data_IF_990730726935
#
_entry.id   IF_990730726935
#
_cell.length_a   1.000
_cell.length_b   1.000
_cell.length_c   1.000
_cell.angle_alpha   90.00
_cell.angle_beta   90.00
_cell.angle_gamma   90.00
#
_symmetry.space_group_name_H-M   'P 1'
#
loop_
_entity.id
_entity.type
_entity.pdbx_description
1 polymer ?
#
# COMPACT_ATOMS: atom_id res chain seq x y z
N UNK A 1 18.39 7.16 13.95
CA UNK A 1 19.38 7.47 14.33
C UNK A 1 20.11 7.11 13.28
N UNK A 2 21.50 8.13 12.78
CA UNK A 2 22.17 7.85 11.26
C UNK A 2 22.69 6.47 11.95
N UNK A 3 22.89 5.70 10.62
CA UNK A 3 23.32 4.11 10.70
C UNK A 3 24.73 4.22 9.86
N UNK A 4 25.09 2.75 9.53
CA UNK A 4 26.42 2.63 8.14
C UNK A 4 26.25 3.00 7.36
N UNK A 5 25.09 2.90 6.49
CA UNK A 5 24.03 3.55 5.22
C UNK A 5 23.63 4.39 5.98
N UNK A 6 23.21 5.87 5.35
CA UNK A 6 21.92 6.62 5.70
C UNK A 6 20.90 6.36 5.12
N UNK A 7 19.86 6.49 5.55
CA UNK A 7 18.06 6.32 4.82
C UNK A 7 17.41 7.36 5.39
N UNK A 8 16.93 8.27 4.38
CA UNK A 8 16.64 9.73 4.39
C UNK A 8 15.27 9.73 3.76
N UNK A 9 14.34 10.82 4.00
CA UNK A 9 13.09 11.15 3.08
C UNK A 9 12.32 10.20 2.76
N UNK A 10 11.76 8.69 3.47
CA UNK A 10 11.22 7.65 3.23
C UNK A 10 9.27 8.53 2.79
N UNK A 11 9.26 7.66 1.67
CA UNK A 11 7.76 7.99 1.33
C UNK A 11 7.29 6.53 0.62
N UNK A 12 5.91 6.66 1.24
CA UNK A 12 5.21 7.50 1.88
C UNK A 12 5.24 7.87 3.00
N UNK A 13 5.08 8.71 3.70
CA UNK A 13 4.91 9.33 5.48
C UNK A 13 4.24 10.43 5.78
N UNK A 14 3.05 9.60 6.10
CA UNK A 14 1.73 10.27 6.86
C UNK A 14 2.03 11.68 8.04
N UNK A 15 2.47 12.97 8.55
CA UNK A 15 2.81 13.56 9.54
C UNK A 15 3.46 12.98 10.45
N UNK A 16 4.55 12.35 10.25
CA UNK A 16 5.74 12.28 10.39
C UNK A 16 5.77 10.41 11.55
N UNK A 17 4.72 10.06 9.94
CA UNK A 17 4.52 8.47 10.66
C UNK A 17 3.28 8.39 12.06
N UNK A 18 2.52 9.35 12.35
CA UNK A 18 1.37 9.64 12.94
C UNK A 18 0.07 9.19 12.78
N UNK A 19 0.24 8.67 11.26
CA UNK A 19 -1.32 7.94 10.60
C UNK A 19 -0.24 7.47 9.53
N UNK A 20 -1.09 6.20 9.40
CA UNK A 20 -0.87 5.15 8.07
C UNK A 20 -1.13 5.48 6.63
N UNK A 21 -0.41 5.40 6.01
CA UNK A 21 -0.57 6.08 4.28
C UNK A 21 -2.12 5.49 4.09
N UNK A 22 -2.57 5.36 2.61
CA UNK A 22 -4.04 4.87 2.54
C UNK A 22 -3.86 4.09 1.32
N UNK A 23 -3.40 2.87 1.10
CA UNK A 23 -3.94 2.54 -0.39
C UNK A 23 -5.29 1.46 -0.44
N UNK A 24 -5.81 1.29 -1.21
CA UNK A 24 -6.87 0.21 -1.83
C UNK A 24 -6.09 -1.73 -1.94
N UNK A 25 -6.73 -2.40 -1.92
CA UNK A 25 -6.42 -4.27 -2.59
C UNK A 25 -5.94 -3.99 -3.87
N UNK A 26 -4.77 -4.57 -4.08
CA UNK A 26 -4.59 -4.66 -5.75
C UNK A 26 -3.86 -2.86 -6.54
N UNK A 27 -3.49 -2.26 -5.77
CA UNK A 27 -3.10 -0.87 -5.58
C UNK A 27 -1.33 -1.26 -5.92
N UNK A 28 -0.63 -0.70 -6.92
CA UNK A 28 0.42 -0.50 -6.68
C UNK A 28 0.77 0.81 -6.11
N UNK A 29 1.28 0.11 -4.75
CA UNK A 29 2.46 1.33 -3.78
C UNK A 29 3.20 1.81 -3.80
N UNK A 30 3.98 2.64 -4.74
CA UNK A 30 5.46 3.44 -4.52
C UNK A 30 6.21 3.89 -3.34
N UNK A 31 6.96 3.59 -3.34
CA UNK A 31 8.12 3.76 -2.22
C UNK A 31 9.40 3.73 -2.58
N UNK A 32 9.87 5.26 -2.23
CA UNK A 32 11.24 5.52 -2.29
C UNK A 32 11.84 6.28 -0.75
N UNK A 33 12.93 6.17 -1.02
CA UNK A 33 14.10 6.94 -0.09
C UNK A 33 14.82 7.42 -0.08
N UNK A 34 15.55 8.61 0.14
CA UNK A 34 17.47 8.74 -0.14
C UNK A 34 18.22 7.85 0.21
N UNK A 35 18.83 7.28 -0.34
CA UNK A 35 19.85 5.77 0.54
C UNK A 35 21.09 6.37 -0.11
N UNK A 36 21.85 6.74 1.28
CA UNK A 36 23.73 6.79 0.62
C UNK A 36 24.47 6.40 1.75
N UNK A 37 25.76 6.78 1.16
CA UNK A 37 27.20 6.02 1.88
C UNK A 37 28.36 6.82 2.03
N UNK A 38 28.93 6.94 2.59
CA UNK A 38 30.36 7.36 2.77
C UNK A 38 31.27 6.96 1.42
N UNK A 39 31.81 7.71 1.06
CA UNK A 39 33.06 7.05 -0.56
C UNK A 39 32.26 7.36 -1.48
N UNK A 40 33.23 6.27 -2.24
CA UNK A 40 32.77 6.36 -4.21
C UNK A 40 32.00 5.17 -3.90
N UNK A 41 31.45 4.40 -3.33
CA UNK A 41 31.35 2.51 -3.24
C UNK A 41 29.71 2.70 -3.21
N UNK A 42 29.76 1.45 -3.95
CA UNK A 42 27.87 0.99 -4.27
C UNK A 42 27.12 1.14 -2.98
N UNK A 43 25.93 1.62 -2.96
CA UNK A 43 24.95 1.28 -1.89
C UNK A 43 23.76 0.68 -2.90
N UNK A 44 22.87 -0.16 -2.27
CA UNK A 44 21.40 -0.66 -2.59
C UNK A 44 20.55 -0.92 -1.42
N UNK A 45 19.24 -1.20 -1.64
CA UNK A 45 18.06 -0.80 -1.01
C UNK A 45 17.52 -1.95 -1.27
N UNK A 46 16.64 -2.60 0.04
CA UNK A 46 15.66 -3.49 0.20
C UNK A 46 14.14 -3.11 0.53
N UNK A 47 13.35 -3.02 0.14
CA UNK A 47 11.45 -2.87 0.95
C UNK A 47 11.15 -4.13 0.78
N UNK A 48 11.27 -4.05 2.68
CA UNK A 48 10.37 -4.81 3.35
C UNK A 48 8.95 -4.71 4.15
N UNK A 49 7.86 -5.50 3.67
CA UNK A 49 6.75 -5.44 3.68
C UNK A 49 6.32 -6.38 4.30
N UNK A 50 5.23 -6.46 4.97
CA UNK A 50 4.84 -7.20 6.41
C UNK A 50 3.18 -6.82 6.41
N UNK A 51 2.21 -7.49 6.38
CA UNK A 51 0.99 -7.47 6.26
C UNK A 51 0.48 -7.87 8.19
N UNK A 52 -0.37 -6.79 8.84
CA UNK A 52 -0.47 -7.19 10.53
C UNK A 52 -1.71 -7.94 10.60
N UNK A 53 -2.29 -7.49 9.77
CA UNK A 53 -4.23 -8.14 9.72
C UNK A 53 -5.05 -6.65 9.73
N UNK A 54 -6.48 -7.31 9.91
CA UNK A 54 -7.27 -5.99 10.09
C UNK A 54 -7.20 -5.22 11.19
N UNK A 55 -6.74 -5.41 11.85
CA UNK A 55 -6.77 -4.74 13.46
C UNK A 55 -6.50 -3.22 13.08
N UNK A 56 -7.50 -2.68 13.16
CA UNK A 56 -7.24 -0.87 13.18
C UNK A 56 -6.43 -0.13 14.35
N UNK A 57 -4.94 0.57 14.11
CA UNK A 57 -4.61 1.16 14.84
C UNK A 57 -5.66 2.33 15.70
N UNK A 58 -5.59 2.56 16.77
CA UNK A 58 -6.15 3.67 17.52
C UNK A 58 -5.46 5.40 17.05
N UNK A 59 -6.23 5.95 16.53
CA UNK A 59 -5.78 7.28 15.68
C UNK A 59 -5.95 8.65 16.69
N UNK A 60 -5.39 9.34 17.08
CA UNK A 60 -5.83 10.68 17.60
C UNK A 60 -5.65 10.91 19.30
N UNK A 61 -5.33 9.24 19.74
CA UNK A 61 -5.04 9.36 21.16
C UNK A 61 -3.35 9.05 20.89
N UNK A 62 -2.99 10.42 21.82
CA UNK A 62 -1.32 10.98 22.54
C UNK A 62 -0.56 10.90 20.94
N UNK A 63 0.14 12.42 20.75
CA UNK A 63 0.83 12.88 20.01
C UNK A 63 2.25 12.23 19.66
N UNK A 64 2.48 11.02 20.95
CA UNK A 64 4.27 10.91 20.95
C UNK A 64 4.30 9.48 20.52
N UNK A 65 3.39 8.78 20.19
CA UNK A 65 3.78 7.44 20.22
C UNK A 65 3.53 6.76 18.72
N UNK A 66 4.88 7.16 17.87
CA UNK A 66 5.25 6.25 16.77
C UNK A 66 4.50 5.21 17.23
N UNK A 67 4.30 4.80 15.74
CA UNK A 67 3.54 3.36 15.57
C UNK A 67 4.76 2.54 15.78
N UNK A 68 5.35 1.88 16.98
CA UNK A 68 6.38 1.14 16.86
C UNK A 68 5.42 -0.47 16.44
N UNK A 69 6.35 -1.27 16.18
CA UNK A 69 5.90 -2.76 15.76
C UNK A 69 5.81 -3.79 16.83
N UNK A 70 5.69 -3.43 18.24
CA UNK A 70 5.74 -3.86 19.57
C UNK A 70 4.72 -3.59 20.19
N UNK A 71 3.88 -2.75 20.13
CA UNK A 71 2.40 -1.80 21.40
C UNK A 71 1.29 -2.68 20.83
N UNK A 72 1.29 -4.03 20.51
CA UNK A 72 -0.31 -4.54 19.86
C UNK A 72 -0.68 -4.75 21.71
N UNK A 73 -1.36 -3.76 22.36
CA UNK A 73 -2.06 -3.88 23.55
C UNK A 73 -2.79 -4.66 23.55
N UNK A 74 -3.32 -5.81 24.21
CA UNK A 74 -4.12 -6.70 24.21
C UNK A 74 -5.29 -5.72 24.47
N UNK A 75 -6.01 -5.78 23.62
CA UNK A 75 -7.61 -5.89 23.47
C UNK A 75 -8.31 -6.92 24.00
N UNK A 76 -8.82 -6.27 25.64
CA UNK A 76 -9.62 -7.25 26.38
C UNK A 76 -10.92 -7.56 25.61
N UNK A 77 -11.51 -8.25 25.02
CA UNK A 77 -12.39 -9.01 24.07
C UNK A 77 -12.88 -8.88 23.01
N UNK A 78 -11.03 -9.40 22.32
CA UNK A 78 -11.67 -9.68 20.62
C UNK A 78 -10.72 -11.18 20.94
N UNK A 79 -12.23 -12.18 20.53
CA UNK A 79 -11.41 -13.69 19.98
C UNK A 79 -9.88 -13.25 19.64
N UNK A 80 -9.18 -14.20 19.70
CA UNK A 80 -7.98 -14.34 19.63
C UNK A 80 -8.09 -15.45 18.42
N UNK A 81 -8.01 -14.50 16.89
CA UNK A 81 -7.25 -15.55 15.87
C UNK A 81 -5.89 -15.22 16.00
N UNK A 82 -5.18 -16.20 15.94
CA UNK A 82 -3.92 -16.41 15.58
C UNK A 82 -3.66 -16.55 14.86
N UNK A 83 -3.47 -14.88 13.98
CA UNK A 83 -3.13 -15.00 12.77
C UNK A 83 -1.72 -15.64 12.77
N UNK A 84 -1.85 -16.19 12.07
CA UNK A 84 -0.99 -17.02 11.53
C UNK A 84 0.67 -16.01 11.03
N UNK A 85 1.60 -15.97 11.70
CA UNK A 85 2.76 -14.78 11.20
C UNK A 85 3.07 -14.75 9.76
N UNK A 86 2.91 -13.90 9.05
CA UNK A 86 2.95 -14.12 7.38
C UNK A 86 4.81 -13.24 7.70
N UNK A 87 5.66 -14.05 6.85
CA UNK A 87 6.82 -14.28 6.91
C UNK A 87 6.94 -12.68 5.73
N UNK A 88 7.71 -11.42 6.50
CA UNK A 88 7.92 -10.29 5.75
C UNK A 88 8.39 -10.83 4.09
N UNK A 89 7.77 -10.31 3.20
CA UNK A 89 8.54 -10.05 1.73
C UNK A 89 9.29 -8.64 1.81
N UNK A 90 10.67 -9.28 1.16
CA UNK A 90 11.71 -8.03 0.50
C UNK A 90 11.50 -8.16 -0.79
N UNK A 91 11.08 -7.15 -1.18
CA UNK A 91 11.82 -6.34 -2.84
C UNK A 91 12.84 -5.65 -3.11
N UNK A 92 13.75 -5.71 -4.07
CA UNK A 92 14.65 -4.77 -4.60
C UNK A 92 14.21 -3.03 -4.46
N UNK A 93 14.94 -2.43 -4.33
CA UNK A 93 14.95 -1.48 -4.52
C UNK A 93 15.99 -0.54 -5.90
N UNK A 94 15.30 0.27 -6.93
CA UNK A 94 15.88 0.45 -7.99
C UNK A 94 16.26 2.05 -8.01
N UNK A 95 17.68 2.15 -8.02
CA UNK A 95 18.46 3.97 -7.76
C UNK A 95 17.34 4.48 -9.03
N UNK A 96 16.50 5.74 -8.69
CA UNK A 96 16.46 6.72 -9.68
C UNK A 96 17.14 7.58 -10.94
N UNK A 97 16.91 8.36 -11.52
CA UNK A 97 17.15 9.65 -12.20
C UNK A 97 17.65 10.60 -11.28
N UNK A 98 17.24 10.93 -10.12
CA UNK A 98 17.73 11.74 -9.17
C UNK A 98 18.69 10.94 -7.96
N UNK A 99 19.86 11.84 -7.82
CA UNK A 99 21.00 10.84 -7.66
C UNK A 99 20.23 10.26 -5.70
N UNK A 100 20.80 9.44 -5.32
CA UNK A 100 20.46 8.98 -4.08
C UNK A 100 19.42 7.68 -3.47
N UNK A 101 18.49 8.77 -4.77
CA UNK A 101 17.05 8.46 -4.54
C UNK A 101 16.50 6.78 -5.06
N UNK A 102 16.17 5.91 -4.16
CA UNK A 102 15.53 4.71 -4.98
C UNK A 102 14.30 4.33 -4.51
N UNK A 103 13.94 3.74 -5.72
CA UNK A 103 12.48 3.49 -5.92
C UNK A 103 12.05 1.95 -5.65
N UNK A 104 10.93 1.68 -4.82
CA UNK A 104 10.43 0.09 -4.81
C UNK A 104 8.70 0.74 -4.75
N UNK A 105 8.12 -0.84 -5.28
CA UNK A 105 6.68 -1.12 -5.35
C UNK A 105 6.50 -2.45 -4.62
N UNK A 106 5.17 -2.07 -3.49
CA UNK A 106 4.47 -3.48 -3.49
C UNK A 106 3.31 -3.43 -3.66
N UNK A 107 2.43 -4.37 -4.27
CA UNK A 107 1.18 -4.66 -4.34
C UNK A 107 0.29 -5.40 -3.29
N UNK A 108 -0.43 -5.10 -2.31
CA UNK A 108 -1.51 -5.51 -1.17
C UNK A 108 -1.99 -6.36 -1.39
N UNK A 109 -2.64 -7.70 -1.36
CA UNK A 109 -3.61 -8.34 -1.72
C UNK A 109 -4.72 -8.93 -1.09
N UNK A 110 -4.40 -8.27 0.05
CA UNK A 110 -5.61 -8.07 1.18
C UNK A 110 -5.72 -6.92 2.18
N UNK A 111 -7.26 -6.46 2.55
CA UNK A 111 -7.76 -5.65 3.39
C UNK A 111 -6.98 -5.68 4.67
N UNK A 112 -6.70 -4.83 5.46
CA UNK A 112 -6.20 -4.52 6.55
C UNK A 112 -4.89 -3.44 6.89
N UNK A 113 -3.98 -3.57 8.00
CA UNK A 113 -2.87 -3.10 8.30
C UNK A 113 -1.91 -3.91 7.77
N UNK A 114 -1.02 -2.92 6.23
CA UNK A 114 0.49 -3.24 5.83
C UNK A 114 1.49 -2.69 6.49
N UNK A 115 2.43 -2.97 6.64
CA UNK A 115 3.72 -2.17 6.92
C UNK A 115 5.09 -2.09 5.87
N UNK A 116 5.96 -1.06 5.73
CA UNK A 116 6.91 -1.11 5.12
C UNK A 116 8.16 -0.72 5.79
N UNK A 117 9.57 -1.38 5.30
CA UNK A 117 10.57 -0.70 5.87
C UNK A 117 11.56 -0.65 4.56
N UNK A 118 12.69 0.21 4.70
CA UNK A 118 13.49 0.33 3.63
C UNK A 118 14.79 -0.25 4.34
N UNK A 119 15.85 -1.15 3.66
CA UNK A 119 16.75 -1.74 4.52
C UNK A 119 18.09 -1.53 3.48
N UNK A 120 18.69 -0.55 4.00
CA UNK A 120 20.27 0.30 2.99
C UNK A 120 21.34 -0.96 3.24
N UNK A 121 22.33 -1.01 2.23
CA UNK A 121 23.43 -2.03 2.24
C UNK A 121 24.29 -1.46 1.09
N UNK A 122 25.32 -1.61 1.45
CA UNK A 122 26.59 -1.44 0.98
C UNK A 122 26.54 -2.72 -0.28
N UNK A 123 26.80 -2.37 -1.71
CA UNK A 123 27.40 -3.18 -2.11
C UNK A 123 28.13 -3.34 -3.14
N UNK A 124 29.47 -4.33 -2.49
CA UNK A 124 30.76 -4.51 -2.91
C UNK A 124 31.20 -5.31 -3.86
N UNK A 125 29.94 -5.94 -4.47
CA UNK A 125 29.85 -6.54 -5.82
C UNK A 125 29.82 -5.44 -7.02
N UNK A 126 29.03 -5.18 -6.85
CA UNK A 126 28.42 -3.84 -7.76
C UNK A 126 29.65 -2.99 -7.95
N UNK A 127 30.14 -2.16 -6.91
CA UNK A 127 31.50 -1.79 -6.66
C UNK A 127 32.79 -2.35 -7.61
N UNK A 128 32.57 -3.60 -6.97
CA UNK A 128 33.79 -3.98 -7.75
C UNK A 128 33.57 -4.65 -9.29
N UNK A 129 32.59 -4.92 -9.82
CA UNK A 129 32.26 -5.11 -10.99
C UNK A 129 32.17 -4.04 -12.25
N UNK A 130 32.15 -2.37 -11.42
CA UNK A 130 32.26 -1.44 -12.36
C UNK A 130 33.91 -1.13 -12.47
N UNK A 131 34.43 -0.96 -11.12
CA UNK A 131 35.74 -1.06 -11.35
C UNK A 131 36.84 -2.08 -12.03
N UNK A 132 36.25 -3.27 -12.15
CA UNK A 132 37.43 -3.96 -13.34
C UNK A 132 37.14 -3.93 -14.83
N UNK A 133 35.20 -3.39 -14.89
CA UNK A 133 34.65 -3.18 -16.07
C UNK A 133 35.77 -2.03 -16.87
N UNK A 134 35.53 -1.10 -15.90
CA UNK A 134 36.00 0.27 -16.41
C UNK A 134 37.98 0.08 -17.02
N UNK A 135 38.61 -0.81 -15.89
CA UNK A 135 39.88 -0.94 -16.32
C UNK A 135 40.35 -2.07 -17.47
N UNK A 136 39.44 -2.82 -17.62
CA UNK A 136 39.15 -3.65 -18.60
C UNK A 136 38.96 -2.99 -20.35
N UNK A 137 37.76 -1.93 -19.76
CA UNK A 137 38.02 -0.96 -21.51
C UNK A 137 39.02 -0.09 -21.29
N UNK A 138 39.81 0.05 -20.44
CA UNK A 138 41.14 0.62 -20.29
C UNK A 138 42.56 0.13 -20.98
N UNK A 139 42.13 -0.93 -21.08
CA UNK A 139 42.92 -2.27 -21.53
C UNK A 139 44.27 -2.19 -20.81
N UNK A 140 43.94 -2.41 -19.24
CA UNK A 140 45.06 -2.60 -18.09
C UNK A 140 45.31 -4.31 -18.59
N UNK A 141 46.26 -4.72 -18.43
CA UNK A 141 47.04 -5.75 -18.29
C UNK A 141 46.64 -7.07 -16.87
N UNK A 142 47.10 -7.77 -16.93
CA UNK A 142 46.99 -9.29 -15.80
C UNK A 142 47.80 -8.67 -14.58
N UNK A 143 49.00 -7.69 -14.73
CA UNK A 143 49.51 -7.56 -13.61
C UNK A 143 49.16 -5.85 -13.06
N UNK A 144 48.26 -5.06 -13.72
CA UNK A 144 47.42 -3.97 -12.97
C UNK A 144 46.37 -4.48 -12.35
N UNK A 145 45.20 -5.97 -12.68
CA UNK A 145 44.14 -5.97 -12.73
C UNK A 145 44.42 -7.30 -11.54
N UNK A 146 45.22 -7.98 -10.85
CA UNK A 146 45.42 -9.19 -10.29
C UNK A 146 44.82 -8.83 -8.92
N UNK A 147 45.08 -7.97 -8.57
CA UNK A 147 44.58 -7.31 -7.51
C UNK A 147 42.88 -7.45 -6.85
N UNK A 148 42.62 -6.68 -8.14
CA UNK A 148 41.37 -6.46 -8.70
C UNK A 148 40.22 -7.82 -8.56
N UNK A 149 40.95 -8.59 -9.24
CA UNK A 149 40.67 -10.46 -9.47
C UNK A 149 40.59 -11.03 -8.56
N UNK A 150 41.52 -10.97 -7.50
CA UNK A 150 41.94 -11.49 -6.11
C UNK A 150 40.42 -11.07 -5.14
N UNK A 151 40.33 -9.86 -5.58
CA UNK A 151 39.39 -9.43 -3.95
C UNK A 151 37.79 -9.67 -5.20
N UNK A 152 37.61 -9.67 -6.54
CA UNK A 152 36.42 -10.16 -6.59
C UNK A 152 35.96 -11.92 -6.18
N UNK A 153 36.82 -12.65 -6.58
CA UNK A 153 37.58 -13.91 -5.85
C UNK A 153 36.80 -13.86 -4.76
N UNK A 154 37.03 -13.07 -3.38
CA UNK A 154 36.82 -13.26 -2.05
C UNK A 154 35.42 -12.55 -1.65
N UNK A 155 34.78 -11.70 -3.04
CA UNK A 155 33.54 -11.18 -2.75
C UNK A 155 32.73 -12.62 -3.19
N UNK A 156 33.03 -13.17 -4.11
CA UNK A 156 32.04 -14.24 -5.29
C UNK A 156 31.94 -15.68 -3.93
N UNK A 157 33.33 -15.43 -3.48
CA UNK A 157 33.43 -16.84 -2.06
C UNK A 157 32.37 -16.25 -1.26
N UNK A 158 31.93 -15.02 -0.44
CA UNK A 158 31.40 -14.63 0.76
C UNK A 158 29.86 -13.94 0.37
N UNK A 159 29.42 -14.00 -1.33
CA UNK A 159 28.20 -14.73 -1.92
C UNK A 159 27.73 -16.11 -0.92
N UNK A 160 28.48 -16.85 -1.91
CA UNK A 160 28.15 -18.13 -2.41
C UNK A 160 26.93 -18.26 -0.96
N UNK A 161 28.00 -18.06 0.22
CA UNK A 161 27.84 -18.60 1.96
C UNK A 161 26.34 -17.96 1.53
N UNK A 162 25.88 -17.29 1.26
CA UNK A 162 24.00 -16.38 1.22
C UNK A 162 23.47 -17.27 0.55
N UNK A 163 23.90 -18.07 -0.44
CA UNK A 163 23.35 -18.74 -1.74
C UNK A 163 22.67 -20.19 -1.01
N UNK A 164 21.69 -21.04 -1.13
CA UNK A 164 21.13 -22.39 -1.43
C UNK A 164 22.67 -23.16 -2.08
N UNK A 165 22.20 -24.16 -0.84
CA UNK A 165 23.64 -25.88 -1.42
C UNK A 165 23.67 -25.43 -2.98
N UNK A 166 22.49 -25.85 -3.16
CA UNK A 166 22.64 -26.74 -4.96
C UNK A 166 22.75 -25.39 -5.81
N UNK A 167 22.58 -24.29 -5.26
CA UNK A 167 22.72 -23.27 -6.25
C UNK A 167 24.05 -22.42 -6.37
N UNK A 168 24.91 -23.01 -5.57
CA UNK A 168 26.41 -22.07 -5.70
C UNK A 168 26.98 -22.02 -6.36
N UNK A 169 27.34 -23.40 -6.93
CA UNK A 169 28.56 -23.44 -7.83
C UNK A 169 29.08 -22.52 -8.59
N UNK A 170 28.15 -22.21 -9.61
CA UNK A 170 28.56 -20.64 -10.39
C UNK A 170 29.67 -19.53 -9.71
N UNK A 171 29.15 -19.67 -8.61
CA UNK A 171 29.70 -18.16 -7.82
C UNK A 171 31.34 -18.78 -7.49
N UNK A 172 31.11 -20.07 -7.36
CA UNK A 172 32.40 -20.56 -6.73
C UNK A 172 33.72 -21.28 -8.21
N UNK A 173 32.85 -21.44 -9.19
CA UNK A 173 33.59 -21.45 -10.45
C UNK A 173 34.08 -20.56 -10.68
N UNK A 174 33.21 -19.28 -10.57
CA UNK A 174 33.75 -17.93 -10.78
C UNK A 174 35.01 -17.28 -10.34
N UNK A 175 34.71 -17.69 -9.12
CA UNK A 175 36.13 -17.31 -8.11
C UNK A 175 36.74 -18.02 -8.68
N UNK A 176 37.12 -19.02 -8.58
CA UNK A 176 38.05 -19.81 -8.94
C UNK A 176 38.79 -19.69 -10.27
N UNK A 177 38.36 -19.06 -11.32
CA UNK A 177 38.43 -18.94 -12.87
C UNK A 177 39.13 -17.10 -12.46
N UNK A 178 38.58 -16.62 -11.48
CA UNK A 178 39.57 -14.93 -11.28
C UNK A 178 41.05 -15.14 -10.63
N UNK A 179 40.95 -16.47 -10.09
CA UNK A 179 42.21 -16.57 -9.51
C UNK A 179 43.51 -17.33 -10.73
N UNK A 180 42.79 -18.01 -11.76
CA UNK A 180 43.85 -18.54 -12.71
C UNK A 180 44.56 -17.73 -13.20
N UNK A 181 46.11 -17.79 -13.28
CA UNK A 181 46.91 -17.46 -13.94
C UNK A 181 46.46 -16.45 -16.01
N UNK A 182 46.53 -15.81 -16.30
CA UNK A 182 46.39 -15.40 -17.40
C UNK A 182 45.75 -13.94 -17.63
N UNK A 183 45.28 -13.99 -19.43
CA UNK A 183 44.22 -12.64 -19.84
C UNK A 183 43.03 -12.48 -18.65
N UNK A 184 42.88 -11.19 -18.24
CA UNK A 184 42.36 -10.97 -17.43
C UNK A 184 40.63 -10.91 -17.77
N UNK A 185 40.84 -10.58 -19.47
CA UNK A 185 39.28 -10.65 -19.78
C UNK A 185 38.46 -12.04 -19.05
N UNK A 186 39.40 -13.09 -20.23
CA UNK A 186 38.99 -14.59 -20.05
C UNK A 186 38.83 -14.92 -18.54
N UNK A 187 39.59 -14.54 -17.54
CA UNK A 187 39.46 -14.80 -16.31
C UNK A 187 37.70 -14.01 -15.78
N UNK A 188 37.94 -13.13 -16.09
CA UNK A 188 36.68 -12.00 -15.53
C UNK A 188 35.50 -12.57 -16.00
N UNK A 189 35.41 -13.19 -17.15
CA UNK A 189 33.99 -14.10 -18.37
C UNK A 189 33.21 -14.55 -17.40
N UNK A 190 33.92 -15.50 -16.21
CA UNK A 190 31.88 -16.05 -15.29
C UNK A 190 32.03 -15.31 -14.78
N UNK A 191 32.56 -14.60 -13.80
CA UNK A 191 32.19 -13.88 -12.64
C UNK A 191 30.98 -12.36 -13.28
N UNK A 192 31.25 -11.80 -14.69
CA UNK A 192 30.38 -10.96 -15.01
C UNK A 192 29.88 -11.48 -16.33
N UNK A 193 28.94 -13.02 -16.12
CA UNK A 193 28.28 -13.42 -16.93
C UNK A 193 26.89 -13.29 -16.59
N UNK A 194 25.64 -13.81 -17.25
CA UNK A 194 24.53 -13.51 -16.97
C UNK A 194 24.01 -14.28 -15.74
N UNK A 195 24.46 -15.09 -15.62
CA UNK A 195 24.50 -16.91 -14.90
C UNK A 195 24.10 -16.34 -13.37
N UNK A 196 25.61 -15.64 -13.38
CA UNK A 196 25.82 -15.14 -12.07
C UNK A 196 25.44 -13.74 -11.14
N UNK A 197 25.11 -13.20 -12.86
CA UNK A 197 24.53 -11.81 -12.69
C UNK A 197 22.94 -11.80 -11.38
N UNK A 198 22.35 -13.07 -12.25
CA UNK A 198 21.08 -13.26 -11.88
C UNK A 198 20.94 -13.62 -10.48
N UNK A 199 21.66 -14.76 -10.33
CA UNK A 199 22.01 -15.56 -8.88
C UNK A 199 22.08 -14.21 -7.57
N UNK A 200 23.09 -13.50 -8.16
CA UNK A 200 23.37 -12.20 -7.37
C UNK A 200 21.96 -10.87 -6.96
N UNK A 201 21.70 -11.52 -7.92
CA UNK A 201 20.63 -10.33 -7.87
C UNK A 201 19.44 -11.07 -6.83
N UNK A 202 19.16 -12.32 -7.30
CA UNK A 202 18.47 -12.65 -6.10
C UNK A 202 18.61 -13.31 -4.61
N UNK A 203 20.21 -13.19 -4.49
CA UNK A 203 20.83 -13.69 -3.58
C UNK A 203 22.05 -12.63 -3.52
N UNK A 204 22.05 -11.12 -3.19
CA UNK A 204 22.47 -10.34 -3.02
C UNK A 204 24.06 -10.34 -1.40
N UNK A 205 25.36 -9.99 -2.13
CA UNK A 205 25.90 -9.95 -0.84
C UNK A 205 25.61 -8.68 -0.24
N UNK A 206 25.05 -8.46 1.17
CA UNK A 206 24.95 -6.95 1.87
C UNK A 206 25.55 -6.79 2.47
N UNK A 207 26.39 -6.00 2.63
CA UNK A 207 27.05 -5.38 3.58
C UNK A 207 26.62 -4.35 4.47
N UNK A 208 27.19 -4.01 5.96
CA UNK A 208 26.64 -2.87 6.99
C UNK A 208 24.93 -2.55 6.68
N UNK A 209 24.54 -3.50 7.00
CA UNK A 209 22.81 -3.14 6.48
C UNK A 209 22.31 -2.26 7.23
N UNK A 210 21.66 -1.44 6.94
CA UNK A 210 21.07 -0.58 7.58
C UNK A 210 19.46 -0.61 8.00
N UNK A 211 18.61 -0.91 9.07
CA UNK A 211 17.32 -1.13 9.01
C UNK A 211 16.63 0.46 9.32
N UNK A 212 15.67 0.61 7.98
CA UNK A 212 15.40 1.76 8.35
C UNK A 212 14.13 2.35 9.20
N UNK A 213 12.65 2.72 9.58
CA UNK A 213 11.97 3.35 10.41
C UNK A 213 10.98 2.10 9.82
N UNK A 214 10.09 1.60 10.42
CA UNK A 214 8.85 1.19 9.67
C UNK A 214 7.42 2.09 9.87
N UNK A 215 6.71 2.05 8.72
CA UNK A 215 5.77 3.03 8.45
C UNK A 215 4.75 1.88 7.91
N UNK A 216 3.18 2.69 8.06
CA UNK A 216 1.81 1.73 8.14
C UNK A 216 1.16 2.54 6.95
N UNK A 217 0.73 1.39 6.15
CA UNK A 217 -0.07 1.29 4.99
C UNK A 217 -1.43 0.62 5.46
N UNK A 218 -2.63 1.47 5.51
CA UNK A 218 -3.92 0.83 5.42
C UNK A 218 -4.55 0.68 4.31
N UNK A 219 -4.80 -0.59 4.00
CA UNK A 219 -5.10 -1.00 2.90
C UNK A 219 -6.97 -1.67 3.01
N UNK A 220 -7.93 -0.57 2.24
CA UNK A 220 -9.19 -0.51 2.14
C UNK A 220 -9.55 -1.67 0.99
N UNK A 221 -10.92 -2.05 1.02
CA UNK A 221 -11.49 -2.60 -0.32
C UNK A 221 -11.23 -1.65 -1.70
N UNK A 222 -11.66 -2.48 -2.95
CA UNK A 222 -11.37 -1.73 -4.14
C UNK A 222 -11.99 -0.34 -4.25
N UNK A 223 -13.21 -0.92 -3.88
CA UNK A 223 -14.42 0.26 -3.69
C UNK A 223 -14.40 1.64 -2.70
N UNK A 224 -13.15 1.34 -2.36
CA UNK A 224 -13.22 2.74 -1.07
C UNK A 224 -12.21 4.20 -2.16
N UNK A 225 -11.41 3.58 -3.26
CA UNK A 225 -10.78 4.59 -4.12
C UNK A 225 -12.19 4.57 -5.35
N UNK A 226 -11.91 3.37 -6.20
CA UNK A 226 -12.81 3.13 -7.70
C UNK A 226 -14.11 2.50 -7.48
N UNK A 227 -15.18 3.87 -7.77
CA UNK A 227 -16.61 3.57 -6.99
C UNK A 227 -17.35 5.14 -8.06
N UNK A 228 -18.74 4.42 -8.61
CA UNK A 228 -19.55 5.50 -9.07
C UNK A 228 -20.77 5.71 -8.65
N UNK A 229 -21.01 6.99 -7.92
CA UNK A 229 -22.07 7.49 -7.05
C UNK A 229 -23.18 7.66 -7.70
N UNK A 230 -24.64 7.26 -7.17
CA UNK A 230 -25.74 7.54 -7.58
C UNK A 230 -26.18 7.73 -6.51
N UNK A 231 -26.74 9.66 -6.40
CA UNK A 231 -28.09 10.04 -5.12
C UNK A 231 -29.00 10.01 -5.73
N UNK A 232 -30.21 9.51 -5.16
CA UNK A 232 -31.49 9.93 -5.19
C UNK A 232 -31.97 9.79 -3.90
N UNK A 233 -33.20 10.34 -4.27
CA UNK A 233 -34.52 10.41 -3.43
C UNK A 233 -35.50 9.29 -3.34
N UNK A 234 -35.78 8.59 -2.36
CA UNK A 234 -36.70 7.22 -2.61
C UNK A 234 -38.01 8.20 -2.73
N UNK A 235 -38.38 8.87 -1.72
CA UNK A 235 -39.82 9.54 -1.83
C UNK A 235 -39.78 10.28 -3.34
N UNK A 236 -39.21 10.46 -4.07
CA UNK A 236 -38.98 11.08 -5.32
C UNK A 236 -39.55 9.87 -6.47
N UNK A 237 -39.96 8.97 -6.39
CA UNK A 237 -40.09 7.43 -6.94
C UNK A 237 -41.41 7.04 -7.27
N UNK A 238 -42.34 7.80 -6.26
CA UNK A 238 -43.80 7.24 -6.30
C UNK A 238 -44.39 7.84 -7.55
N UNK A 239 -43.85 9.13 -8.57
CA UNK A 239 -44.54 8.95 -10.08
C UNK A 239 -45.55 10.15 -9.63
N UNK A 240 -46.66 9.91 -10.52
CA UNK A 240 -47.67 10.75 -10.41
C UNK A 240 -49.09 10.64 -10.12
N UNK A 241 -50.56 10.74 -9.25
CA UNK A 241 -51.56 10.32 -8.95
C UNK A 241 -52.25 10.82 -10.69
N UNK A 242 -53.36 10.39 -10.82
CA UNK A 242 -54.26 10.71 -12.05
C UNK A 242 -54.60 12.37 -11.96
N UNK A 243 -54.56 13.23 -10.87
CA UNK A 243 -55.03 14.56 -11.13
C UNK A 243 -52.88 15.16 -11.18
N UNK A 244 -52.15 14.22 -11.68
CA UNK A 244 -50.85 15.16 -11.82
C UNK A 244 -49.93 15.59 -10.47
N UNK A 245 -50.77 15.24 -9.68
CA UNK A 245 -49.45 15.35 -8.56
C UNK A 245 -48.49 14.33 -7.78
N UNK A 246 -47.82 15.09 -7.70
CA UNK A 246 -46.39 13.85 -6.93
C UNK A 246 -47.01 12.80 -6.01
N UNK A 247 -46.61 11.80 -6.09
CA UNK A 247 -47.55 10.60 -4.76
C UNK A 247 -45.97 10.27 -3.81
N UNK A 248 -45.94 10.43 -3.28
CA UNK A 248 -44.62 9.90 -1.73
C UNK A 248 -44.19 8.27 -2.40
N UNK A 249 -42.85 8.20 -2.80
CA UNK A 249 -42.37 6.77 -3.04
C UNK A 249 -42.12 6.34 -1.66
N UNK A 250 -41.93 5.03 -1.97
CA UNK A 250 -41.79 3.75 -0.98
C UNK A 250 -40.33 3.03 -1.42
N UNK A 251 -40.21 2.53 -0.38
CA UNK A 251 -38.52 1.68 -0.33
C UNK A 251 -38.78 0.45 -1.70
N UNK A 252 -40.48 -0.14 -2.02
CA UNK A 252 -40.45 -0.60 -3.23
C UNK A 252 -40.52 0.14 -4.33
N UNK A 253 -40.88 1.33 -4.25
CA UNK A 253 -41.07 2.07 -6.26
C UNK A 253 -39.57 2.79 -5.78
N UNK A 254 -39.06 2.66 -4.84
CA UNK A 254 -37.25 2.67 -4.92
C UNK A 254 -36.64 1.74 -5.36
N UNK A 255 -36.66 0.94 -5.02
CA UNK A 255 -36.13 -0.26 -5.34
C UNK A 255 -36.56 -0.48 -7.37
N UNK A 256 -37.60 -0.33 -7.89
CA UNK A 256 -37.70 -0.06 -8.89
C UNK A 256 -37.37 0.56 -9.91
N UNK A 257 -36.65 1.78 -9.28
CA UNK A 257 -35.59 2.50 -10.20
C UNK A 257 -34.54 2.25 -9.85
N UNK A 258 -33.66 1.19 -9.00
CA UNK A 258 -32.42 0.51 -9.53
C UNK A 258 -31.70 -0.07 -10.28
N UNK A 259 -32.82 -0.46 -11.36
CA UNK A 259 -32.33 -1.33 -12.71
C UNK A 259 -31.69 0.12 -13.75
N UNK A 260 -32.19 1.29 -13.54
CA UNK A 260 -32.20 1.96 -14.68
C UNK A 260 -30.95 2.74 -13.45
N UNK A 261 -30.42 2.46 -13.03
CA UNK A 261 -28.98 3.26 -12.35
C UNK A 261 -28.01 2.32 -12.34
N UNK A 262 -28.61 1.08 -12.45
CA UNK A 262 -27.09 -0.03 -12.51
C UNK A 262 -26.97 0.31 -14.15
N UNK A 263 -28.23 0.19 -15.25
CA UNK A 263 -27.54 0.30 -16.30
C UNK A 263 -26.76 1.74 -17.10
N UNK A 264 -26.81 2.57 -15.89
CA UNK A 264 -25.99 3.39 -16.03
C UNK A 264 -24.58 3.63 -15.61
N UNK A 265 -23.99 2.00 -15.14
CA UNK A 265 -22.63 2.08 -14.31
C UNK A 265 -22.46 2.41 -13.46
N UNK A 266 -23.50 2.63 -12.38
CA UNK A 266 -23.10 3.24 -10.81
C UNK A 266 -23.26 1.68 -10.44
N UNK A 267 -22.18 1.94 -9.27
CA UNK A 267 -21.93 0.74 -8.12
C UNK A 267 -22.20 1.26 -6.73
N UNK A 268 -22.70 2.36 -6.17
CA UNK A 268 -22.97 2.92 -4.99
C UNK A 268 -24.35 3.68 -5.26
N UNK A 269 -25.47 3.43 -4.57
CA UNK A 269 -26.40 4.18 -4.39
C UNK A 269 -26.50 4.99 -2.97
N UNK A 270 -26.40 6.48 -2.91
CA UNK A 270 -26.22 7.14 -1.83
C UNK A 270 -27.90 7.55 -1.81
N UNK A 271 -28.60 7.24 -0.48
CA UNK A 271 -29.26 8.05 -0.13
C UNK A 271 -29.67 8.93 1.07
N UNK A 272 -30.02 10.32 0.89
CA UNK A 272 -30.37 11.23 1.84
C UNK A 272 -31.14 10.52 3.19
N UNK A 273 -31.40 10.98 4.65
CA UNK A 273 -31.65 10.21 5.37
C UNK A 273 -33.02 9.32 4.84
N UNK A 274 -33.68 8.48 5.46
CA UNK A 274 -34.89 7.62 5.49
C UNK A 274 -35.33 8.02 6.82
N UNK A 275 -35.06 8.54 7.79
CA UNK A 275 -35.95 8.92 9.11
C UNK A 275 -36.72 9.78 8.82
N UNK A 276 -37.90 9.50 10.08
CA UNK A 276 -38.84 10.64 10.39
C UNK A 276 -38.26 12.24 10.25
N UNK A 277 -39.05 12.71 9.95
CA UNK A 277 -38.99 14.47 9.34
C UNK A 277 -39.54 15.11 10.76
N UNK A 278 -39.08 16.01 11.20
CA UNK A 278 -39.66 16.89 12.37
C UNK A 278 -40.70 17.54 11.65
N UNK A 279 -42.03 18.09 12.51
CA UNK A 279 -43.24 18.62 12.46
C UNK A 279 -43.08 19.98 12.54
N UNK A 280 -42.44 20.28 13.76
CA UNK A 280 -42.22 21.43 14.26
C UNK A 280 -40.90 22.68 13.65
N UNK A 281 -41.19 23.44 13.40
CA UNK A 281 -40.28 24.64 12.46
C UNK A 281 -39.65 23.59 11.26
N UNK A 282 -40.94 23.11 10.47
CA UNK A 282 -40.33 22.25 9.50
C UNK A 282 -40.58 23.41 8.25
N UNK A 283 -39.51 23.19 7.25
CA UNK A 283 -39.15 24.01 5.88
C UNK A 283 -40.20 23.47 5.14
N UNK A 284 -40.25 24.82 3.95
CA UNK A 284 -41.17 24.57 3.09
C UNK A 284 -40.98 24.00 1.88
N UNK A 285 -41.34 24.39 0.85
CA UNK A 285 -40.78 24.24 -0.56
C UNK A 285 -40.13 25.19 -0.86
N UNK A 286 -39.07 25.44 -2.04
CA UNK A 286 -38.24 26.27 -2.15
C UNK A 286 -37.54 26.81 -0.88
N UNK A 287 -37.40 25.95 0.46
CA UNK A 287 -36.32 26.31 0.96
C UNK A 287 -37.04 27.54 2.32
N UNK A 288 -38.34 27.62 1.94
CA UNK A 288 -39.26 28.27 2.82
C UNK A 288 -39.08 28.20 4.53
N UNK A 289 -39.52 28.94 5.28
CA UNK A 289 -39.05 28.64 6.72
C UNK A 289 -40.47 28.49 7.46
N UNK A 290 -41.74 28.76 6.62
CA UNK A 290 -42.95 27.79 7.05
C UNK A 290 -43.14 26.84 6.38
N UNK A 291 -43.18 25.76 6.68
CA UNK A 291 -44.25 25.17 5.85
C UNK A 291 -45.52 24.76 5.57
N UNK A 292 -46.28 24.53 4.67
CA UNK A 292 -47.77 24.43 4.38
C UNK A 292 -48.07 22.56 4.86
N UNK A 293 -49.51 22.88 5.25
CA UNK A 293 -49.94 21.56 5.21
C UNK A 293 -49.76 20.56 3.80
N UNK A 294 -48.92 19.43 3.91
CA UNK A 294 -48.60 18.70 2.73
C UNK A 294 -47.21 18.79 3.00
N UNK A 295 -46.62 19.79 2.70
CA UNK A 295 -45.02 20.34 2.78
C UNK A 295 -44.67 18.66 3.51
N UNK A 296 -43.37 18.26 2.71
CA UNK A 296 -42.68 17.38 3.18
C UNK A 296 -41.31 17.47 3.67
N UNK A 297 -40.82 18.30 3.68
CA UNK A 297 -39.80 19.27 4.53
C UNK A 297 -38.38 18.62 3.82
N UNK A 298 -37.56 18.66 4.65
CA UNK A 298 -35.91 18.28 4.46
C UNK A 298 -35.25 17.09 5.15
N UNK A 299 -35.29 16.27 4.55
CA UNK A 299 -34.65 15.18 4.88
C UNK A 299 -33.41 14.66 6.37
N UNK A 300 -32.87 16.17 6.37
CA UNK A 300 -31.97 16.56 7.01
C UNK A 300 -32.48 16.42 8.58
N UNK A 301 -33.82 17.08 8.46
CA UNK A 301 -34.64 17.46 9.75
C UNK A 301 -35.02 16.17 10.64
N UNK A 302 -34.28 15.32 10.75
CA UNK A 302 -34.46 14.08 11.47
C UNK A 302 -34.95 14.11 13.18
N UNK A 303 -35.82 13.45 12.74
CA UNK A 303 -37.08 13.27 14.56
C UNK A 303 -37.98 13.60 14.03
N UNK A 304 -39.10 12.89 14.36
CA UNK A 304 -40.19 13.03 15.07
C UNK A 304 -40.93 12.35 16.73
N UNK A 305 -42.31 12.50 16.52
CA UNK A 305 -42.72 11.68 17.55
C UNK A 305 -43.14 10.14 16.67
N UNK A 306 -42.22 10.00 15.48
CA UNK A 306 -42.40 8.47 14.93
C UNK A 306 -41.54 7.87 14.98
N UNK A 307 -40.10 8.85 15.17
CA UNK A 307 -38.61 8.09 15.54
C UNK A 307 -37.68 8.36 15.11
N UNK A 308 -36.40 8.47 15.35
CA UNK A 308 -34.91 8.75 15.34
C UNK A 308 -34.14 8.59 13.94
N UNK A 309 -33.16 8.64 14.57
CA UNK A 309 -31.73 7.63 13.94
C UNK A 309 -32.17 6.68 13.26
N UNK A 310 -32.47 5.49 14.46
CA UNK A 310 -32.85 4.26 14.31
C UNK A 310 -34.18 3.79 13.83
N UNK A 311 -34.85 5.17 12.98
CA UNK A 311 -36.00 4.39 12.93
C UNK A 311 -36.23 4.61 11.20
N UNK A 312 -37.94 4.38 10.84
CA UNK A 312 -37.40 4.37 8.91
C UNK A 312 -39.16 5.72 8.98
N UNK A 313 -38.51 6.76 8.09
CA UNK A 313 -40.05 7.37 7.39
C UNK A 313 -41.08 6.65 7.41
N UNK A 314 -42.29 7.15 8.11
CA UNK A 314 -43.53 6.09 7.91
C UNK A 314 -44.26 5.81 6.68
N UNK A 315 -44.24 6.77 5.88
CA UNK A 315 -44.45 6.73 4.56
C UNK A 315 -43.42 6.51 3.15
N UNK A 316 -42.00 5.90 3.59
CA UNK A 316 -41.22 5.02 2.61
C UNK A 316 -41.56 3.60 3.14
N UNK A 317 -42.11 3.14 4.48
CA UNK A 317 -42.43 1.83 4.75
C UNK A 317 -41.56 1.42 6.27
N UNK A 318 -41.44 0.03 6.35
CA UNK A 318 -41.03 -0.32 7.42
C UNK A 318 -39.69 -0.88 7.28
N UNK A 319 -38.53 -1.29 8.40
CA UNK A 319 -36.88 -1.38 8.28
C UNK A 319 -37.53 -2.72 7.29
N UNK A 320 -38.17 -3.71 7.12
CA UNK A 320 -38.14 -4.92 6.59
C UNK A 320 -38.38 -4.58 4.99
N UNK A 321 -38.88 -3.35 4.64
CA UNK A 321 -38.91 -2.52 3.69
C UNK A 321 -37.67 -2.57 3.28
N UNK A 322 -36.94 -1.83 4.22
CA UNK A 322 -35.37 -0.90 3.98
C UNK A 322 -34.29 -2.49 3.06
N UNK A 323 -34.47 -3.44 4.27
CA UNK A 323 -33.84 -4.62 3.88
C UNK A 323 -34.31 -5.17 2.36
N UNK A 324 -35.03 -5.39 2.08
CA UNK A 324 -36.15 -5.89 0.55
C UNK A 324 -35.04 -4.90 -0.37
N UNK A 325 -35.16 -3.34 -0.12
CA UNK A 325 -34.35 -2.37 -1.00
C UNK A 325 -32.90 -2.71 -1.00
N UNK A 326 -32.05 -3.38 0.22
CA UNK A 326 -31.12 -3.11 -0.07
C UNK A 326 -30.24 -4.59 -0.82
N UNK A 327 -31.06 -5.83 -0.57
CA UNK A 327 -31.03 -7.06 -1.11
C UNK A 327 -30.90 -6.86 -3.07
#
# INVERSE_FOLDING_TARGET
MPGRIEIDDVQPVVSCGAYPAKAVVGEVVPVCASVWREGHDAVAATLVVRYLGAAYPPLGQNPTRRVKALDAAEVAGSTTSTAAKVKPRAYPMTLGATPDLFHGQFVPDRVGLWTFRIDGWGDPITTWRNAVTAKLDAGQGETELNNDLLVGAQLLERAATGVPREHRSPLLDAAAALRQPGDPVARAALALSHEVTDLLWQYPLRELVTRGSQFGVWVDRPLARCSAWYEMFPRSTGGWDSHGRPVHGTFRTAAAALPRIAEMGFNVVYLPPVHPIGKVHRKGRNNAVTAEPGDVGSPWAIGSDEGGHDAVHPDLGTIADFDEFVA
#
